data_IF_652673816036
#
_entry.id   IF_652673816036
#
_cell.length_a   1.000
_cell.length_b   1.000
_cell.length_c   1.000
_cell.angle_alpha   90.00
_cell.angle_beta   90.00
_cell.angle_gamma   90.00
#
_symmetry.space_group_name_H-M   'P 1'
#
loop_
_entity.id
_entity.type
_entity.pdbx_description
1 polymer ?
#
# COMPACT_ATOMS: atom_id res chain seq x y z
N UNK A 1 -2.36 2.02 -35.79
CA UNK A 1 -0.93 2.44 -35.34
C UNK A 1 -1.46 3.16 -33.90
N UNK A 2 -1.33 2.68 -32.32
CA UNK A 2 -1.85 3.70 -31.48
C UNK A 2 -0.79 4.39 -31.40
N UNK A 3 -1.40 5.98 -31.39
CA UNK A 3 -0.90 7.08 -31.28
C UNK A 3 0.12 6.80 -30.24
N UNK A 4 1.09 7.60 -29.40
CA UNK A 4 1.92 7.83 -28.04
C UNK A 4 2.05 9.30 -28.37
N UNK A 5 1.95 9.14 -26.95
CA UNK A 5 1.63 10.35 -26.16
C UNK A 5 3.14 10.98 -25.39
N UNK A 6 3.60 12.14 -25.84
CA UNK A 6 4.57 12.55 -24.78
C UNK A 6 3.79 13.16 -23.27
N UNK A 7 4.50 12.56 -22.23
CA UNK A 7 3.30 12.84 -21.08
C UNK A 7 4.84 13.17 -19.69
N UNK A 8 5.14 14.49 -18.96
CA UNK A 8 5.81 14.57 -17.87
C UNK A 8 4.86 15.59 -16.43
N UNK A 9 5.85 15.02 -15.93
CA UNK A 9 5.57 14.86 -14.21
C UNK A 9 6.26 16.07 -13.68
N UNK A 10 6.59 16.37 -12.74
CA UNK A 10 7.68 17.29 -11.75
C UNK A 10 7.23 16.19 -10.48
N UNK A 11 7.88 15.67 -9.82
CA UNK A 11 7.92 14.44 -8.86
C UNK A 11 7.73 15.24 -7.51
N UNK A 12 6.64 14.55 -6.26
CA UNK A 12 6.95 14.91 -5.33
C UNK A 12 7.93 13.96 -5.03
N UNK A 13 8.65 14.56 -3.31
CA UNK A 13 9.09 13.32 -2.44
C UNK A 13 8.33 12.35 -2.18
N UNK A 14 6.82 12.16 -2.20
CA UNK A 14 5.71 10.93 -2.42
C UNK A 14 5.78 10.11 -3.24
N UNK A 15 5.80 10.64 -4.64
CA UNK A 15 6.15 10.14 -5.77
C UNK A 15 7.67 9.71 -6.31
N UNK A 16 8.52 10.06 -6.24
CA UNK A 16 9.83 9.17 -5.95
C UNK A 16 9.89 7.95 -5.11
N UNK A 17 9.10 8.17 -3.61
CA UNK A 17 9.37 7.21 -3.18
C UNK A 17 8.57 6.27 -3.73
N UNK A 18 7.33 6.43 -3.44
CA UNK A 18 6.66 4.90 -4.72
C UNK A 18 7.07 4.73 -5.66
N UNK A 19 7.41 5.33 -6.32
CA UNK A 19 8.39 4.74 -8.18
C UNK A 19 9.61 4.29 -7.56
N UNK A 20 10.04 4.05 -6.94
CA UNK A 20 11.55 3.99 -6.46
C UNK A 20 11.09 2.59 -6.02
N UNK A 21 10.49 2.44 -5.06
CA UNK A 21 9.80 0.84 -4.60
C UNK A 21 9.33 0.23 -5.81
N UNK A 22 8.63 0.37 -6.31
CA UNK A 22 7.96 -0.05 -7.76
C UNK A 22 8.82 -0.35 -8.36
N UNK A 23 9.59 0.30 -8.81
CA UNK A 23 11.10 -0.22 -9.76
C UNK A 23 11.66 -1.41 -9.10
N UNK A 24 12.00 -1.00 -7.83
CA UNK A 24 12.50 -2.22 -7.43
C UNK A 24 11.83 -3.44 -6.86
N UNK A 25 11.06 -3.29 -6.84
CA UNK A 25 10.16 -4.61 -6.82
C UNK A 25 9.14 -5.38 -7.86
N UNK A 26 8.99 -4.75 -9.12
CA UNK A 26 8.35 -5.16 -10.30
C UNK A 26 9.41 -5.54 -11.10
N UNK A 27 9.46 -6.73 -11.53
CA UNK A 27 10.73 -6.95 -12.34
C UNK A 27 10.54 -7.00 -13.69
N UNK A 28 9.11 -6.23 -13.95
CA UNK A 28 9.13 -6.03 -15.23
C UNK A 28 10.06 -4.41 -15.88
N UNK A 29 10.06 -3.77 -14.56
CA UNK A 29 10.96 -2.64 -15.01
C UNK A 29 12.55 -2.51 -14.94
N UNK A 30 12.83 -2.51 -15.97
CA UNK A 30 14.37 -2.60 -16.45
C UNK A 30 15.46 -1.08 -16.38
N UNK A 31 14.37 -0.30 -16.64
CA UNK A 31 15.00 1.24 -17.76
C UNK A 31 14.92 1.89 -16.69
N UNK A 32 14.03 2.14 -15.11
CA UNK A 32 14.04 3.31 -14.59
C UNK A 32 12.64 3.25 -14.21
N UNK A 33 12.77 5.03 -13.90
CA UNK A 33 11.66 5.71 -13.84
C UNK A 33 10.36 5.85 -14.71
N UNK A 34 11.07 6.68 -16.11
CA UNK A 34 10.31 6.61 -16.89
C UNK A 34 9.12 5.67 -17.25
N UNK A 35 9.75 4.11 -17.56
CA UNK A 35 9.31 3.10 -17.68
C UNK A 35 8.18 2.74 -16.54
N UNK A 36 8.85 2.89 -15.40
CA UNK A 36 7.95 2.59 -14.10
C UNK A 36 6.29 3.24 -14.25
N UNK A 37 6.91 4.29 -14.78
CA UNK A 37 5.38 5.43 -15.00
C UNK A 37 4.49 5.25 -15.93
N UNK A 38 5.07 4.61 -17.06
CA UNK A 38 4.93 4.00 -18.70
C UNK A 38 4.00 2.48 -17.62
N UNK A 39 4.70 1.87 -17.23
CA UNK A 39 3.45 0.61 -16.85
C UNK A 39 2.81 0.67 -15.29
N UNK A 40 3.08 1.54 -14.76
CA UNK A 40 1.89 2.25 -13.89
C UNK A 40 0.79 2.54 -14.60
N UNK A 41 0.47 3.40 -15.63
CA UNK A 41 -0.60 3.18 -16.54
C UNK A 41 -1.03 2.01 -17.06
N UNK A 42 -0.25 1.37 -17.96
CA UNK A 42 -0.88 0.16 -18.53
C UNK A 42 -1.55 -1.01 -17.75
N UNK A 43 -0.82 -0.89 -16.25
CA UNK A 43 -1.47 -1.51 -15.65
C UNK A 43 -2.98 -1.17 -14.71
N UNK A 44 -2.87 -0.04 -14.93
CA UNK A 44 -4.53 0.65 -14.65
C UNK A 44 -5.48 0.38 -16.05
N UNK A 45 -4.94 0.76 -16.93
CA UNK A 45 -5.55 0.34 -18.11
C UNK A 45 -5.98 -1.09 -18.46
N UNK A 46 -4.96 -1.55 -17.75
CA UNK A 46 -5.45 -3.39 -18.10
C UNK A 46 -6.63 -3.70 -17.13
N UNK A 47 -6.19 -3.03 -15.89
CA UNK A 47 -7.72 -3.59 -14.84
C UNK A 47 -7.51 -2.16 -13.92
N UNK A 48 -8.84 -1.86 -14.79
CA UNK A 48 -9.08 -0.24 -14.00
C UNK A 48 -9.57 -0.19 -12.83
N UNK A 49 -8.67 0.38 -11.64
CA UNK A 49 -8.56 0.07 -10.39
C UNK A 49 -10.04 0.91 -9.61
N UNK A 50 -10.18 0.78 -8.30
CA UNK A 50 -11.58 1.21 -7.85
C UNK A 50 -10.74 2.79 -7.25
N UNK A 51 -11.07 3.81 -8.11
CA UNK A 51 -10.18 5.23 -7.87
C UNK A 51 -10.24 5.22 -6.29
N UNK A 52 -11.52 5.67 -5.91
CA UNK A 52 -11.85 6.07 -4.72
C UNK A 52 -11.34 5.14 -3.36
N UNK A 53 -11.06 4.03 -3.50
CA UNK A 53 -10.19 2.41 -2.84
C UNK A 53 -8.78 3.33 -3.00
N UNK A 54 -8.32 3.77 -4.12
CA UNK A 54 -6.86 3.67 -3.95
C UNK A 54 -6.38 5.23 -3.74
N UNK A 55 -7.58 6.24 -3.60
CA UNK A 55 -7.33 7.28 -2.93
C UNK A 55 -7.11 7.09 -0.98
N UNK A 56 -8.09 6.15 -0.97
CA UNK A 56 -8.09 5.72 0.68
C UNK A 56 -6.84 5.18 1.20
N UNK A 57 -6.63 3.95 0.63
CA UNK A 57 -5.72 2.97 0.82
C UNK A 57 -4.23 4.22 0.79
N UNK A 58 -4.22 4.68 -0.17
CA UNK A 58 -3.29 5.56 -0.85
C UNK A 58 -3.16 6.55 0.80
N UNK A 59 -3.75 7.13 1.99
CA UNK A 59 -3.99 7.62 2.59
C UNK A 59 -2.49 6.83 3.93
N UNK A 60 -2.88 5.79 4.19
CA UNK A 60 -2.00 5.11 4.65
C UNK A 60 -0.75 4.43 4.14
N UNK A 61 -0.41 4.72 2.95
CA UNK A 61 1.17 4.56 2.46
C UNK A 61 2.11 5.18 3.61
N UNK A 62 3.12 4.55 3.85
CA UNK A 62 4.26 4.96 4.45
C UNK A 62 4.97 5.63 3.56
N UNK A 63 5.73 7.00 3.94
CA UNK A 63 6.41 7.75 3.10
C UNK A 63 7.59 8.29 3.80
N UNK A 64 7.44 7.21 5.13
CA UNK A 64 9.15 7.41 5.93
C UNK A 64 10.42 7.17 5.18
N UNK A 65 10.16 6.38 4.61
CA UNK A 65 11.59 5.56 3.79
C UNK A 65 12.35 7.00 3.38
N UNK A 66 13.82 6.45 3.27
CA UNK A 66 14.50 7.32 2.48
C UNK A 66 14.03 7.14 1.22
N UNK A 67 14.38 8.10 0.43
CA UNK A 67 14.17 8.56 -1.00
C UNK A 67 15.90 8.34 -1.51
N UNK A 68 15.93 7.39 -1.29
CA UNK A 68 17.56 6.37 -1.59
C UNK A 68 18.30 7.34 -3.19
N UNK A 69 17.75 8.29 -3.36
CA UNK A 69 17.90 9.20 -5.04
C UNK A 69 16.89 10.42 -4.23
N UNK A 70 17.89 11.23 -3.17
CA UNK A 70 16.84 13.21 -2.83
C UNK A 70 17.47 13.71 -4.05
N UNK A 71 18.29 13.32 -4.49
CA UNK A 71 18.93 14.14 -5.79
C UNK A 71 17.70 14.08 -6.93
N UNK A 72 16.10 13.10 -6.83
CA UNK A 72 14.86 13.13 -7.68
C UNK A 72 14.51 14.14 -7.30
N UNK A 73 13.98 14.19 -6.22
CA UNK A 73 12.96 15.08 -5.74
C UNK A 73 12.69 16.46 -7.05
N UNK A 74 11.93 16.54 -6.77
CA UNK A 74 11.40 17.75 -7.82
C UNK A 74 12.30 18.17 -9.19
N UNK A 75 12.83 16.68 -9.75
CA UNK A 75 12.98 16.13 -11.19
C UNK A 75 11.64 16.06 -12.15
N UNK A 76 12.20 16.70 -13.11
CA UNK A 76 10.87 16.56 -13.96
C UNK A 76 11.09 15.38 -15.25
N UNK A 77 10.32 14.18 -14.94
CA UNK A 77 10.89 13.08 -15.51
C UNK A 77 9.40 13.18 -16.71
N UNK A 78 9.97 12.74 -17.78
CA UNK A 78 9.45 12.72 -19.14
C UNK A 78 8.98 11.24 -19.67
N UNK A 79 7.92 10.53 -20.12
CA UNK A 79 7.89 9.34 -20.51
C UNK A 79 6.86 9.05 -21.74
N UNK A 80 6.66 7.69 -22.48
CA UNK A 80 6.09 8.12 -23.76
C UNK A 80 4.86 6.37 -22.86
N UNK A 81 3.32 6.81 -23.32
CA UNK A 81 1.95 6.33 -23.18
C UNK A 81 1.49 6.28 -24.40
N UNK A 82 0.86 4.80 -24.28
CA UNK A 82 0.00 4.90 -25.65
C UNK A 82 -1.57 5.99 -25.36
N UNK A 83 -1.98 6.48 -26.15
CA UNK A 83 -3.14 7.38 -26.51
C UNK A 83 -3.63 6.25 -25.82
N UNK A 84 -4.48 5.10 -26.46
CA UNK A 84 -5.52 4.30 -25.77
C UNK A 84 -5.44 4.23 -24.20
N UNK A 85 -4.04 3.79 -24.08
CA UNK A 85 -4.06 3.18 -22.58
C UNK A 85 -4.50 4.33 -21.74
N UNK A 86 -3.67 6.08 -22.32
CA UNK A 86 -4.55 7.06 -21.47
C UNK A 86 -5.69 7.30 -21.31
N UNK A 87 -6.30 7.49 -22.18
CA UNK A 87 -7.90 7.32 -22.81
C UNK A 87 -8.68 6.47 -22.02
N UNK A 88 -8.45 5.06 -21.81
CA UNK A 88 -9.18 4.30 -20.71
C UNK A 88 -9.24 4.82 -19.47
N UNK A 89 -7.62 5.32 -18.94
CA UNK A 89 -7.61 5.67 -17.65
C UNK A 89 -8.11 7.22 -17.06
N UNK A 90 -7.87 7.66 -18.23
CA UNK A 90 -8.89 9.30 -18.31
C UNK A 90 -10.38 8.80 -17.74
N UNK A 91 -10.88 8.18 -19.13
CA UNK A 91 -12.04 8.06 -19.06
C UNK A 91 -12.82 7.27 -17.48
N UNK A 92 -11.84 6.29 -16.90
CA UNK A 92 -12.36 5.99 -16.00
C UNK A 92 -12.30 6.91 -14.17
N UNK A 93 -11.30 7.34 -14.37
CA UNK A 93 -11.46 8.32 -13.88
C UNK A 93 -12.41 9.62 -13.38
N UNK A 94 -12.69 10.51 -14.93
CA UNK A 94 -13.70 10.92 -14.87
C UNK A 94 -15.22 10.28 -14.38
N UNK A 95 -15.40 9.01 -14.47
CA UNK A 95 -16.32 8.31 -14.88
C UNK A 95 -16.71 8.21 -13.28
N UNK A 96 -15.71 7.55 -12.59
CA UNK A 96 -15.97 7.05 -10.71
C UNK A 96 -15.82 8.43 -10.16
N UNK A 97 -14.64 9.39 -10.21
CA UNK A 97 -14.88 10.35 -9.40
C UNK A 97 -15.17 11.96 -9.78
N UNK A 98 -16.16 11.44 -10.84
CA UNK A 98 -16.70 12.48 -11.33
C UNK A 98 -16.31 13.41 -11.81
N UNK A 99 -14.90 13.78 -12.24
CA UNK A 99 -14.36 14.84 -12.63
C UNK A 99 -14.08 15.31 -13.85
N UNK A 100 -14.68 16.37 -14.52
CA UNK A 100 -14.89 17.10 -16.26
C UNK A 100 -13.44 16.89 -16.71
N UNK A 101 -12.41 17.68 -15.90
CA UNK A 101 -11.70 17.95 -16.61
C UNK A 101 -9.97 17.32 -16.00
N UNK A 102 -10.03 16.33 -15.56
CA UNK A 102 -9.10 15.94 -14.29
C UNK A 102 -7.54 15.99 -14.84
N UNK A 103 -6.87 16.87 -14.13
CA UNK A 103 -5.15 17.35 -14.70
C UNK A 103 -4.57 16.40 -14.48
N UNK A 104 -3.75 16.28 -15.74
CA UNK A 104 -2.69 15.24 -15.99
C UNK A 104 -1.63 14.59 -15.25
N UNK A 105 -1.26 15.37 -14.28
CA UNK A 105 -0.61 15.16 -13.26
C UNK A 105 -0.74 14.19 -12.02
N UNK A 106 -2.23 14.82 -12.11
CA UNK A 106 -3.05 14.17 -10.80
C UNK A 106 -3.47 12.55 -11.25
N UNK A 107 -3.71 12.35 -12.37
CA UNK A 107 -3.99 11.38 -12.99
C UNK A 107 -2.88 10.33 -12.90
N UNK A 108 -1.85 10.49 -13.41
CA UNK A 108 -0.82 9.87 -13.46
C UNK A 108 0.25 9.63 -11.85
N UNK A 109 -0.03 10.71 -11.16
CA UNK A 109 -0.25 10.35 -9.16
C UNK A 109 -0.99 9.37 -8.84
N UNK A 110 -2.46 9.26 -9.55
CA UNK A 110 -3.63 8.12 -9.11
C UNK A 110 -2.60 6.85 -9.88
N UNK A 111 -2.04 6.64 -11.05
CA UNK A 111 -1.84 5.49 -11.59
C UNK A 111 -0.38 4.72 -10.34
N UNK A 112 0.53 5.81 -10.06
CA UNK A 112 1.78 5.78 -8.87
C UNK A 112 1.10 5.50 -7.87
N UNK A 113 0.14 5.92 -7.14
CA UNK A 113 -0.53 5.35 -6.01
C UNK A 113 -1.43 3.77 -6.47
N UNK A 114 -2.02 3.43 -7.50
CA UNK A 114 -2.98 2.51 -7.35
C UNK A 114 -1.45 1.24 -7.82
N UNK A 115 -0.58 1.22 -8.20
CA UNK A 115 0.05 0.39 -8.84
C UNK A 115 1.40 0.35 -6.89
N UNK A 116 1.12 1.32 -5.98
CA UNK A 116 2.46 0.97 -5.24
C UNK A 116 0.95 0.05 -4.36
N UNK A 117 -0.14 0.37 -4.19
CA UNK A 117 -1.01 -0.47 -3.35
C UNK A 117 -1.65 -1.48 -3.90
N UNK A 118 -0.91 -2.04 -5.24
CA UNK A 118 -1.28 -3.59 -5.39
C UNK A 118 0.07 -3.96 -5.36
N UNK A 119 1.19 -3.30 -5.48
CA UNK A 119 2.54 -3.96 -4.44
C UNK A 119 2.26 -4.84 -3.17
N UNK A 120 1.68 -3.97 -2.31
CA UNK A 120 1.52 -3.64 -1.04
C UNK A 120 0.76 -5.05 -0.56
N UNK A 121 -0.73 -5.12 -1.01
CA UNK A 121 -1.51 -6.70 -1.26
C UNK A 121 -0.71 -7.67 -1.95
N UNK A 122 -0.04 -7.46 -2.93
CA UNK A 122 0.55 -8.47 -3.45
C UNK A 122 1.36 -8.93 -1.90
N UNK A 123 2.34 -8.39 -1.63
CA UNK A 123 3.49 -8.99 -0.44
C UNK A 123 2.78 -9.16 0.77
N UNK A 124 1.45 -8.99 1.13
CA UNK A 124 0.84 -9.47 2.28
C UNK A 124 -0.22 -10.93 1.79
N UNK A 125 -0.48 -10.79 0.45
CA UNK A 125 -0.64 -12.13 0.25
C UNK A 125 0.09 -13.20 0.04
N UNK A 126 0.99 -13.36 -0.37
CA UNK A 126 2.27 -13.60 -0.72
C UNK A 126 3.13 -14.64 1.11
N UNK A 127 2.75 -13.66 1.81
CA UNK A 127 3.19 -13.65 3.30
C UNK A 127 2.23 -14.68 3.91
N UNK A 128 0.86 -15.04 3.33
CA UNK A 128 -0.38 -15.74 3.59
C UNK A 128 0.12 -17.50 3.45
N UNK A 129 0.69 -17.58 2.06
CA UNK A 129 0.97 -18.61 1.42
C UNK A 129 2.01 -19.66 1.78
N UNK A 130 3.20 -19.07 2.64
CA UNK A 130 4.16 -19.40 2.42
C UNK A 130 4.39 -20.26 4.30
N UNK A 131 2.89 -20.37 4.85
CA UNK A 131 2.87 -21.38 5.93
C UNK A 131 2.28 -22.42 5.53
N UNK A 132 2.82 -24.09 5.22
CA UNK A 132 2.28 -25.32 4.95
C UNK A 132 1.13 -25.69 5.67
N UNK A 133 -0.24 -25.93 5.68
CA UNK A 133 -0.88 -26.47 6.45
C UNK A 133 -0.30 -27.71 7.43
N UNK A 134 0.43 -27.45 8.73
CA UNK A 134 0.33 -28.39 9.41
C UNK A 134 -0.57 -29.39 9.64
N UNK A 135 -0.58 -30.36 9.48
CA UNK A 135 -1.61 -31.35 10.02
C UNK A 135 -1.54 -31.19 11.83
N UNK A 136 -2.02 -30.40 12.21
CA UNK A 136 -2.60 -30.39 13.68
C UNK A 136 -3.32 -31.58 13.92
N UNK A 137 -2.70 -32.60 14.10
CA UNK A 137 -3.56 -33.37 15.10
C UNK A 137 -4.59 -32.91 16.14
N UNK A 138 -6.02 -33.30 15.72
CA UNK A 138 -6.97 -32.65 16.34
C UNK A 138 -6.77 -32.84 17.96
N UNK A 139 -6.00 -31.73 18.16
CA UNK A 139 -5.20 -31.54 20.00
C UNK A 139 -6.50 -30.57 20.76
N UNK A 140 -7.43 -31.17 21.13
CA UNK A 140 -8.28 -30.17 22.51
C UNK A 140 -7.85 -29.11 22.05
N UNK A 141 -9.24 -27.66 22.47
CA UNK A 141 -9.15 -26.59 22.57
C UNK A 141 -9.07 -25.68 23.76
N UNK A 142 -7.68 -26.30 23.60
CA UNK A 142 -6.84 -25.54 24.92
C UNK A 142 -5.82 -24.08 24.79
N UNK A 143 -5.49 -24.20 23.70
CA UNK A 143 -4.27 -23.46 22.87
C UNK A 143 -4.28 -22.35 22.16
N UNK A 144 -5.61 -21.77 22.31
CA UNK A 144 -6.03 -19.84 22.28
C UNK A 144 -5.50 -19.38 23.42
N UNK A 145 -4.87 -19.82 24.41
CA UNK A 145 -4.53 -19.01 25.87
C UNK A 145 -3.29 -18.79 25.77
N UNK A 146 -2.50 -18.99 24.70
CA UNK A 146 -0.88 -18.70 24.90
C UNK A 146 -0.46 -16.94 24.59
N UNK A 147 -1.19 -16.31 24.85
CA UNK A 147 -0.74 -14.58 25.27
C UNK A 147 0.08 -14.77 25.86
N UNK A 148 1.16 -14.01 26.22
CA UNK A 148 2.05 -13.15 27.35
C UNK A 148 1.95 -14.46 28.43
N UNK A 149 2.57 -14.87 29.20
CA UNK A 149 2.97 -15.94 30.65
C UNK A 149 2.16 -14.73 31.57
N UNK A 150 0.51 -14.75 31.78
CA UNK A 150 -0.34 -13.90 32.83
C UNK A 150 -0.76 -13.02 31.91
N UNK A 151 -1.34 -12.92 30.90
CA UNK A 151 -2.13 -12.32 30.18
C UNK A 151 -3.04 -13.28 29.30
N UNK A 152 -4.45 -13.21 30.52
CA UNK A 152 -5.51 -13.77 29.50
C UNK A 152 -6.76 -12.68 29.27
N UNK A 153 -7.14 -12.95 28.13
CA UNK A 153 -8.37 -11.98 27.02
C UNK A 153 -9.46 -12.37 28.10
N UNK A 154 -9.56 -13.10 29.15
CA UNK A 154 -10.68 -13.59 29.64
C UNK A 154 -11.27 -12.46 31.06
N UNK A 155 -9.98 -11.81 31.55
CA UNK A 155 -9.56 -10.98 32.72
C UNK A 155 -10.82 -9.60 32.51
N UNK A 156 -10.51 -9.12 30.99
CA UNK A 156 -11.37 -8.06 30.64
C UNK A 156 -12.79 -8.36 30.04
N UNK A 157 -13.25 -9.69 29.93
CA UNK A 157 -14.54 -9.35 28.89
C UNK A 157 -15.94 -8.87 29.89
N UNK A 158 -15.81 -8.60 31.00
CA UNK A 158 -17.02 -8.28 32.01
C UNK A 158 -16.85 -6.56 32.43
N UNK A 159 -15.67 -5.96 31.88
CA UNK A 159 -15.59 -4.82 31.65
C UNK A 159 -16.75 -3.84 30.63
N UNK A 160 -17.67 -3.12 30.72
CA UNK A 160 -18.52 -2.70 29.29
C UNK A 160 -18.47 -1.31 28.61
N UNK A 161 -17.25 -0.81 29.61
CA UNK A 161 -16.55 0.80 28.99
C UNK A 161 -15.39 0.52 28.41
N UNK A 162 -15.02 0.92 27.14
CA UNK A 162 -14.17 0.74 26.85
C UNK A 162 -12.56 1.16 26.96
N UNK A 163 -12.98 2.82 27.50
CA UNK A 163 -11.88 3.41 28.35
C UNK A 163 -11.22 2.46 29.73
N UNK A 164 -12.08 2.01 29.98
CA UNK A 164 -11.66 1.31 31.43
C UNK A 164 -10.89 -0.33 30.71
N UNK A 165 -11.33 -0.98 29.74
CA UNK A 165 -11.00 -1.74 29.52
C UNK A 165 -9.56 -1.68 28.56
N UNK A 166 -8.99 -0.55 28.01
CA UNK A 166 -7.95 0.27 27.88
C UNK A 166 -7.09 0.23 29.01
N UNK A 167 -7.40 1.08 30.26
CA UNK A 167 -6.95 1.32 31.24
C UNK A 167 -6.37 -0.06 32.44
N UNK A 168 -7.57 -0.80 32.19
CA UNK A 168 -6.71 -2.22 32.65
C UNK A 168 -5.66 -2.92 32.21
N UNK A 169 -5.66 -2.87 30.50
CA UNK A 169 -4.83 -3.35 29.75
C UNK A 169 -3.51 -2.75 29.95
N UNK A 170 -3.43 -1.37 29.77
CA UNK A 170 -2.29 -0.94 29.95
C UNK A 170 -1.63 -0.71 31.79
N UNK A 171 -2.41 -1.22 32.22
CA UNK A 171 -1.63 -1.26 33.55
C UNK A 171 -1.29 -2.47 33.57
N UNK A 172 -1.65 -3.82 33.39
CA UNK A 172 -1.34 -4.98 32.98
C UNK A 172 0.04 -4.78 32.06
N UNK A 173 0.15 -4.67 30.73
CA UNK A 173 1.33 -4.41 30.28
C UNK A 173 2.58 -3.53 30.62
N UNK A 174 2.73 -2.40 32.04
CA UNK A 174 2.85 -1.95 32.94
C UNK A 174 4.04 -2.99 34.11
N UNK A 175 3.17 -3.83 34.53
CA UNK A 175 3.23 -5.42 35.64
C UNK A 175 4.12 -5.76 34.87
N UNK A 176 3.68 -6.73 33.85
CA UNK A 176 4.98 -7.45 32.85
C UNK A 176 6.23 -6.87 32.55
N UNK A 177 6.16 -5.24 31.87
CA UNK A 177 7.39 -4.82 31.55
C UNK A 177 8.38 -4.59 32.51
N UNK A 178 7.59 -4.72 34.15
CA UNK A 178 8.50 -4.62 35.12
C UNK A 178 8.87 -5.58 35.24
N UNK A 179 8.40 -6.52 35.03
CA UNK A 179 8.83 -8.44 35.27
C UNK A 179 10.10 -8.62 34.43
N UNK A 180 9.97 -8.17 33.56
CA UNK A 180 11.02 -8.36 32.13
C UNK A 180 12.25 -7.39 32.32
N UNK A 181 12.44 -7.01 32.99
CA UNK A 181 13.30 -5.99 33.48
C UNK A 181 14.32 -5.90 34.63
N UNK A 182 13.87 -7.46 35.66
CA UNK A 182 14.48 -7.80 36.30
C UNK A 182 15.44 -9.17 36.12
#
# INVERSE_FOLDING_TARGET
MSQLLTKSIKLSREDAISLNEIVRKDPRIERGLSEALRICYEDAAMNIPQWKTVLEEAEHLDYSGDSADASRESSTISFLIGEDVFSRVLASVREQLGYARPRGTFITRLCIKAARCKLIREASSSAASDNPPQDIPRSDNSAANRIIPGLSLEEFKDLDDTDEKLNAIYKKLLELQTILTR
#
